data_IF_712302388983
#
_entry.id   IF_712302388983
#
_cell.length_a   1.000
_cell.length_b   1.000
_cell.length_c   1.000
_cell.angle_alpha   90.00
_cell.angle_beta   90.00
_cell.angle_gamma   90.00
#
_symmetry.space_group_name_H-M   'P 1'
#
loop_
_entity.id
_entity.type
_entity.pdbx_description
1 polymer ?
#
# COMPACT_ATOMS: atom_id res chain seq x y z
N UNK A 1 -25.75 20.40 -24.38
CA UNK A 1 -24.11 19.79 -24.56
C UNK A 1 -24.16 18.28 -24.59
N UNK A 2 -24.22 17.57 -25.08
CA UNK A 2 -23.12 16.43 -24.70
C UNK A 2 -23.58 14.99 -24.42
N UNK A 3 -24.75 14.57 -24.18
CA UNK A 3 -24.95 12.75 -24.44
C UNK A 3 -24.21 12.00 -25.65
N UNK A 4 -25.01 12.50 -26.85
CA UNK A 4 -24.25 12.06 -27.94
C UNK A 4 -22.94 12.36 -27.76
N UNK A 5 -22.40 12.95 -27.82
CA UNK A 5 -20.76 13.18 -27.97
C UNK A 5 -20.32 12.50 -26.75
N UNK A 6 -20.95 12.23 -24.91
CA UNK A 6 -20.40 11.17 -24.23
C UNK A 6 -20.40 10.07 -24.87
N UNK A 7 -21.41 9.49 -25.32
CA UNK A 7 -21.24 8.27 -26.06
C UNK A 7 -20.12 8.04 -27.25
N UNK A 8 -20.08 9.17 -27.76
CA UNK A 8 -19.23 8.83 -29.02
C UNK A 8 -17.71 8.64 -28.41
N UNK A 9 -17.46 9.47 -27.22
CA UNK A 9 -15.92 9.56 -26.75
C UNK A 9 -16.07 8.52 -26.04
N UNK A 10 -17.24 7.66 -25.16
CA UNK A 10 -17.09 6.61 -24.57
C UNK A 10 -16.35 5.37 -25.75
N UNK A 11 -17.44 5.46 -26.74
CA UNK A 11 -17.35 4.87 -28.06
C UNK A 11 -15.63 4.28 -28.67
N UNK A 12 -14.90 5.70 -28.66
CA UNK A 12 -13.59 6.11 -29.24
C UNK A 12 -12.87 5.67 -28.31
N UNK A 13 -12.73 5.74 -26.67
CA UNK A 13 -11.72 5.37 -25.97
C UNK A 13 -11.60 3.78 -25.63
N UNK A 14 -13.20 3.05 -26.08
CA UNK A 14 -12.95 1.67 -26.21
C UNK A 14 -12.08 1.01 -27.49
N UNK A 15 -12.83 1.32 -28.47
CA UNK A 15 -11.87 1.08 -29.59
C UNK A 15 -10.33 1.50 -29.44
N UNK A 16 -9.68 2.70 -29.06
CA UNK A 16 -8.66 3.08 -28.72
C UNK A 16 -7.88 1.70 -27.95
N UNK A 17 -8.52 1.63 -26.51
CA UNK A 17 -7.89 0.68 -25.74
C UNK A 17 -7.72 -0.89 -26.07
N UNK A 18 -8.58 -1.24 -27.24
CA UNK A 18 -8.55 -2.70 -27.98
C UNK A 18 -7.79 -2.57 -28.74
N UNK A 19 -7.28 -1.71 -29.39
CA UNK A 19 -5.64 -1.80 -30.16
C UNK A 19 -5.16 -1.58 -29.70
N UNK A 20 -4.72 -0.56 -28.38
CA UNK A 20 -3.70 -0.61 -27.25
C UNK A 20 -3.26 -2.22 -26.89
N UNK A 21 -4.64 -2.41 -26.35
CA UNK A 21 -3.89 -4.18 -25.97
C UNK A 21 -3.96 -5.09 -27.09
N UNK A 22 -4.33 -4.95 -28.07
CA UNK A 22 -3.27 -5.59 -29.45
C UNK A 22 -2.07 -5.48 -29.59
N UNK A 23 -1.79 -4.35 -29.02
CA UNK A 23 0.09 -3.72 -29.65
C UNK A 23 0.90 -3.75 -28.39
N UNK A 24 0.21 -4.49 -27.26
CA UNK A 24 1.04 -4.58 -26.54
C UNK A 24 1.31 -3.04 -24.88
N UNK A 25 0.45 -2.21 -25.68
CA UNK A 25 -0.12 -1.16 -24.71
C UNK A 25 -0.67 -0.97 -24.27
N UNK A 26 -0.78 -0.73 -22.55
CA UNK A 26 -1.73 -0.39 -21.72
C UNK A 26 -2.77 0.75 -21.83
N UNK A 27 -4.38 0.04 -21.67
CA UNK A 27 -5.52 1.19 -21.51
C UNK A 27 -5.04 2.43 -21.49
N UNK A 28 -5.49 3.42 -22.31
CA UNK A 28 -5.45 4.84 -21.51
C UNK A 28 -5.79 5.26 -20.51
N UNK A 29 -7.22 3.89 -19.58
CA UNK A 29 -7.13 4.99 -18.46
C UNK A 29 -7.31 3.90 -17.65
N UNK A 30 -6.42 2.75 -17.79
CA UNK A 30 -5.99 1.74 -16.95
C UNK A 30 -5.42 2.47 -16.06
N UNK A 31 -5.26 1.99 -14.65
CA UNK A 31 -4.58 2.91 -13.51
C UNK A 31 -2.93 2.70 -13.80
N UNK A 32 -2.71 1.85 -14.84
CA UNK A 32 -1.39 1.99 -14.81
C UNK A 32 -0.87 2.16 -16.13
N UNK A 33 -1.69 2.78 -16.79
CA UNK A 33 -1.01 3.53 -18.28
C UNK A 33 -0.07 4.11 -18.36
N UNK A 34 0.58 4.49 -17.54
CA UNK A 34 2.13 5.00 -17.09
C UNK A 34 3.54 4.66 -16.32
N UNK A 35 3.57 3.12 -16.62
CA UNK A 35 4.75 2.84 -16.37
C UNK A 35 4.84 3.22 -14.36
N UNK A 36 3.35 3.07 -13.85
CA UNK A 36 3.17 3.06 -12.35
C UNK A 36 3.69 1.34 -11.72
N UNK A 37 4.75 1.68 -10.87
CA UNK A 37 5.38 0.46 -10.30
C UNK A 37 4.26 0.26 -9.12
N UNK A 38 4.12 -0.88 -8.75
CA UNK A 38 3.24 -0.94 -7.31
C UNK A 38 4.22 -2.28 -6.19
N UNK A 39 4.71 -1.61 -5.89
CA UNK A 39 5.54 -2.65 -4.57
C UNK A 39 4.52 -2.84 -3.58
N UNK A 40 4.27 -4.02 -3.40
CA UNK A 40 3.29 -4.66 -2.00
C UNK A 40 4.47 -5.19 -0.85
N UNK A 41 3.90 -4.61 -0.02
CA UNK A 41 4.29 -5.53 1.31
C UNK A 41 2.85 -6.13 2.23
N UNK A 42 4.05 -6.87 3.36
CA UNK A 42 3.46 -7.69 3.82
C UNK A 42 3.39 -7.31 5.33
N UNK A 43 2.03 -6.82 6.33
CA UNK A 43 3.00 -6.69 7.89
C UNK A 43 2.16 -7.43 8.39
N UNK A 44 3.16 -7.96 9.10
CA UNK A 44 2.51 -9.57 10.54
C UNK A 44 2.72 -9.32 11.46
N UNK A 45 3.08 -7.69 11.99
CA UNK A 45 3.01 -7.30 13.63
C UNK A 45 1.18 -7.10 14.30
N UNK A 46 0.73 -6.65 13.12
CA UNK A 46 -0.80 -6.45 13.84
C UNK A 46 -1.41 -7.54 13.91
N UNK A 47 -1.26 -8.61 12.76
CA UNK A 47 -1.84 -9.91 13.20
C UNK A 47 -1.34 -10.75 14.26
N UNK A 48 -0.15 -10.86 14.00
CA UNK A 48 0.44 -11.69 15.12
C UNK A 48 0.24 -11.04 16.62
N UNK A 49 -0.04 -9.84 16.57
CA UNK A 49 -0.51 -9.15 18.42
C UNK A 49 -1.96 -9.30 18.64
N UNK A 50 -2.91 -9.39 17.67
CA UNK A 50 -4.31 -10.39 17.46
C UNK A 50 -4.36 -11.72 18.16
N UNK A 51 -3.24 -12.65 17.31
CA UNK A 51 -3.34 -14.18 17.52
C UNK A 51 -2.92 -14.10 18.90
N UNK A 52 -2.00 -13.32 19.62
CA UNK A 52 -1.14 -13.35 21.19
C UNK A 52 -2.52 -12.93 21.80
N UNK A 53 -3.29 -12.29 21.68
CA UNK A 53 -4.10 -11.88 22.36
C UNK A 53 -5.12 -12.95 22.68
N UNK A 54 -5.29 -13.32 21.64
CA UNK A 54 -6.53 -14.55 21.33
C UNK A 54 -6.51 -15.52 21.81
N UNK A 55 -4.38 -16.13 21.95
CA UNK A 55 -3.98 -17.37 22.80
C UNK A 55 -4.47 -16.52 24.51
N UNK A 56 -3.93 -15.76 24.96
CA UNK A 56 -3.62 -14.99 26.23
C UNK A 56 -5.06 -15.36 26.77
N UNK A 57 -6.67 -14.64 25.65
CA UNK A 57 -7.68 -14.90 26.59
C UNK A 57 -8.22 -16.50 26.68
N UNK A 58 -7.45 -17.04 25.67
CA UNK A 58 -7.55 -18.61 25.75
C UNK A 58 -6.85 -19.12 27.38
N UNK A 59 -5.62 -18.81 27.48
CA UNK A 59 -5.22 -19.33 28.82
C UNK A 59 -6.07 -19.37 30.00
N UNK A 60 -6.03 -17.31 30.15
CA UNK A 60 -6.66 -16.89 31.45
C UNK A 60 -8.32 -17.50 31.91
N UNK A 61 -8.80 -17.30 30.72
CA UNK A 61 -10.62 -17.75 30.81
C UNK A 61 -10.94 -19.15 30.76
N UNK A 62 -9.70 -20.20 30.62
CA UNK A 62 -9.88 -21.36 30.72
C UNK A 62 -10.49 -21.79 31.85
N UNK A 63 -10.51 -21.52 33.19
CA UNK A 63 -10.68 -21.79 34.32
C UNK A 63 -11.82 -21.03 34.87
N UNK A 64 -12.67 -20.08 33.99
CA UNK A 64 -14.25 -19.67 34.67
C UNK A 64 -15.27 -20.34 34.31
N UNK A 65 -15.85 -20.86 35.39
CA UNK A 65 -17.33 -21.79 35.75
C UNK A 65 -18.33 -21.52 34.89
N UNK A 66 -19.18 -21.52 34.03
CA UNK A 66 -20.64 -20.66 33.75
C UNK A 66 -20.28 -19.85 32.25
N UNK A 67 -19.19 -19.81 31.58
CA UNK A 67 -19.30 -18.56 30.38
C UNK A 67 -18.23 -19.72 29.16
N UNK A 68 -18.37 -20.87 29.25
CA UNK A 68 -17.94 -21.78 28.44
C UNK A 68 -17.95 -21.19 27.00
N UNK A 69 -19.26 -21.28 26.12
CA UNK A 69 -19.20 -20.90 25.45
C UNK A 69 -19.01 -19.55 24.39
N UNK A 70 -18.88 -18.16 25.86
CA UNK A 70 -18.54 -17.16 25.36
C UNK A 70 -17.31 -17.03 25.34
N UNK A 71 -16.21 -17.47 25.56
CA UNK A 71 -14.41 -17.79 25.73
C UNK A 71 -14.23 -18.46 24.61
N UNK A 72 -14.98 -19.62 23.58
CA UNK A 72 -14.71 -20.08 22.62
C UNK A 72 -14.71 -19.05 21.25
N UNK A 73 -15.88 -18.36 21.59
CA UNK A 73 -16.86 -17.36 20.66
C UNK A 73 -15.04 -16.25 20.29
N UNK A 74 -15.47 -15.32 21.74
CA UNK A 74 -14.09 -14.59 21.95
C UNK A 74 -13.09 -14.68 21.32
N UNK A 75 -12.11 -15.91 21.66
CA UNK A 75 -10.45 -16.82 21.01
C UNK A 75 -10.85 -16.59 19.26
N UNK A 76 -11.88 -17.44 19.27
CA UNK A 76 -11.86 -17.45 17.84
C UNK A 76 -12.36 -16.49 17.02
N UNK A 77 -13.00 -15.66 17.27
CA UNK A 77 -13.10 -14.10 16.81
C UNK A 77 -11.61 -13.19 16.84
N UNK A 78 -11.06 -13.49 17.52
CA UNK A 78 -9.80 -12.50 17.28
C UNK A 78 -8.71 -13.24 16.92
N UNK A 79 -8.93 -14.50 16.29
CA UNK A 79 -7.83 -15.48 15.29
C UNK A 79 -8.52 -14.88 13.80
N UNK A 80 -9.89 -15.01 13.65
CA UNK A 80 -10.48 -14.77 12.69
C UNK A 80 -10.34 -13.53 12.38
N UNK A 81 -10.06 -12.29 13.25
CA UNK A 81 -9.84 -10.92 12.51
C UNK A 81 -8.46 -11.20 12.33
N UNK A 82 -7.42 -11.93 13.08
CA UNK A 82 -6.30 -11.68 12.70
C UNK A 82 -6.38 -12.11 11.28
N UNK A 83 -6.65 -13.39 10.82
CA UNK A 83 -6.50 -13.92 9.59
C UNK A 83 -7.02 -12.71 8.51
N UNK A 84 -8.50 -12.22 8.66
CA UNK A 84 -9.04 -10.88 8.01
C UNK A 84 -8.07 -9.55 7.49
N UNK A 85 -7.50 -9.57 8.76
CA UNK A 85 -6.57 -7.90 8.82
C UNK A 85 -5.04 -8.52 8.22
N UNK A 86 -5.10 -9.39 8.53
CA UNK A 86 -3.63 -10.29 7.47
C UNK A 86 -3.94 -9.92 5.69
N UNK A 87 -5.05 -11.03 5.44
CA UNK A 87 -5.77 -10.65 4.10
C UNK A 87 -5.76 -9.19 3.24
N UNK A 88 -6.36 -8.46 4.12
CA UNK A 88 -7.10 -7.32 3.58
C UNK A 88 -6.09 -6.14 3.98
N UNK A 89 -4.89 -6.09 4.90
CA UNK A 89 -4.26 -4.60 4.94
C UNK A 89 -3.18 -5.03 4.63
N UNK A 90 -3.06 -4.71 3.03
CA UNK A 90 -1.53 -5.20 2.66
C UNK A 90 -1.09 -3.66 2.41
N UNK A 91 0.39 -3.19 2.88
CA UNK A 91 0.75 -2.13 2.75
C UNK A 91 1.58 -2.14 1.53
N UNK A 92 1.28 -0.92 0.67
CA UNK A 92 1.19 -1.13 -0.53
C UNK A 92 2.67 0.57 -0.80
N UNK A 93 3.33 0.73 -1.85
CA UNK A 93 4.09 1.88 -2.05
C UNK A 93 3.93 1.78 -3.47
N UNK A 94 3.20 2.79 -3.90
CA UNK A 94 2.95 2.70 -5.77
C UNK A 94 3.94 4.53 -6.11
N UNK A 95 4.61 4.21 -7.23
CA UNK A 95 5.83 5.23 -7.77
C UNK A 95 4.59 4.78 -8.99
N UNK A 96 4.07 6.49 -9.03
CA UNK A 96 3.71 7.09 -10.41
C UNK A 96 4.88 7.73 -11.11
N UNK A 97 4.43 8.16 -12.21
CA UNK A 97 5.68 9.70 -13.02
C UNK A 97 5.95 10.14 -11.87
N UNK A 98 4.72 10.94 -11.74
CA UNK A 98 4.41 12.52 -10.87
C UNK A 98 4.26 12.06 -8.98
N UNK A 99 3.65 11.40 -9.06
CA UNK A 99 3.14 11.22 -7.61
C UNK A 99 3.62 9.95 -7.11
N UNK A 100 3.71 10.09 -5.74
CA UNK A 100 3.90 8.84 -4.54
C UNK A 100 2.81 8.41 -4.05
N UNK A 101 1.93 7.08 -3.71
CA UNK A 101 0.48 6.35 -3.42
C UNK A 101 0.85 5.69 -2.11
N UNK A 102 0.46 5.90 -1.49
CA UNK A 102 0.35 4.70 -0.46
C UNK A 102 -0.76 4.71 0.62
N UNK A 103 -1.45 3.71 0.99
CA UNK A 103 -2.52 3.37 2.12
C UNK A 103 -2.04 3.27 3.15
N UNK A 104 -2.65 4.53 3.94
CA UNK A 104 -1.91 4.25 5.48
C UNK A 104 -3.79 4.75 6.07
N UNK A 105 -2.94 4.80 7.45
CA UNK A 105 -4.41 4.62 8.34
C UNK A 105 -5.79 4.94 8.57
N UNK A 106 -5.70 6.54 7.65
CA UNK A 106 -7.08 7.18 6.82
C UNK A 106 -7.12 7.17 5.76
N UNK A 107 -6.90 5.76 4.86
CA UNK A 107 -7.17 5.57 3.06
C UNK A 107 -5.54 5.90 2.54
N UNK A 108 -5.95 6.08 1.47
CA UNK A 108 -4.86 6.02 -0.01
C UNK A 108 -4.37 7.26 0.29
N UNK A 109 -3.36 7.99 0.23
CA UNK A 109 -3.08 8.97 -0.02
C UNK A 109 -1.70 9.25 -1.04
N UNK A 110 -1.82 10.03 -2.11
CA UNK A 110 -1.45 10.62 -3.02
C UNK A 110 -0.50 11.93 -2.79
N UNK A 111 0.83 11.55 -2.75
CA UNK A 111 1.80 13.31 -2.76
C UNK A 111 2.53 13.23 -4.34
N UNK A 112 2.24 14.45 -4.71
CA UNK A 112 3.10 14.75 -5.88
C UNK A 112 4.69 15.31 -5.27
N UNK A 113 5.64 14.68 -6.64
CA UNK A 113 6.89 15.11 -6.42
C UNK A 113 7.71 16.32 -5.55
N UNK A 114 6.76 17.81 -6.04
CA UNK A 114 6.89 18.93 -5.66
C UNK A 114 6.51 19.19 -3.62
N UNK A 115 6.06 17.78 -3.07
CA UNK A 115 5.61 18.17 -1.73
C UNK A 115 6.59 16.76 -1.07
N UNK A 116 7.12 16.35 -1.84
CA UNK A 116 8.37 15.54 -1.13
C UNK A 116 9.93 16.28 -0.78
N UNK A 117 10.04 16.32 0.40
CA UNK A 117 11.14 17.13 0.79
C UNK A 117 12.46 16.41 0.74
N UNK A 118 12.68 15.34 1.22
CA UNK A 118 14.22 14.40 1.35
C UNK A 118 13.76 12.68 1.55
N UNK A 119 14.03 11.97 0.59
CA UNK A 119 13.66 10.63 0.48
C UNK A 119 15.50 10.09 0.92
N UNK A 120 15.13 9.51 2.35
CA UNK A 120 16.28 8.71 2.76
C UNK A 120 16.26 7.50 2.24
N UNK A 121 17.33 6.37 1.81
CA UNK A 121 17.22 5.30 1.46
C UNK A 121 18.58 4.68 2.29
N UNK A 122 18.27 3.38 3.32
CA UNK A 122 18.75 3.08 3.94
C UNK A 122 18.83 1.39 3.29
N UNK A 123 19.65 0.45 3.92
CA UNK A 123 19.86 -0.85 3.64
C UNK A 123 19.02 -1.41 4.12
N UNK A 124 17.82 -1.32 5.29
CA UNK A 124 16.73 -2.04 6.06
C UNK A 124 15.59 -1.52 5.54
N UNK A 125 15.66 0.11 5.37
CA UNK A 125 14.57 1.14 5.57
C UNK A 125 14.51 2.12 4.47
N UNK A 126 13.40 2.25 4.07
CA UNK A 126 13.13 3.47 2.81
C UNK A 126 12.17 4.61 3.76
N UNK A 127 12.40 6.34 3.90
CA UNK A 127 11.95 7.28 4.48
C UNK A 127 11.53 7.95 3.89
N UNK A 128 10.74 8.14 3.17
CA UNK A 128 9.99 9.71 2.64
C UNK A 128 9.30 10.73 3.66
N UNK A 129 10.24 11.67 3.68
CA UNK A 129 10.07 13.10 4.31
C UNK A 129 9.21 13.78 3.25
N UNK A 130 7.58 14.59 3.79
CA UNK A 130 6.97 15.61 3.06
C UNK A 130 7.30 16.69 3.54
N UNK A 131 7.19 17.98 3.03
CA UNK A 131 7.52 19.22 3.41
C UNK A 131 6.18 19.53 4.30
N UNK A 132 5.00 18.97 4.11
CA UNK A 132 4.03 19.34 5.35
C UNK A 132 4.42 18.50 6.78
N UNK A 133 4.39 19.12 7.99
CA UNK A 133 4.91 19.11 8.79
C UNK A 133 4.16 17.80 9.51
N UNK A 134 5.16 16.97 9.98
CA UNK A 134 4.82 15.87 10.81
C UNK A 134 4.07 14.55 9.63
N UNK A 135 4.27 15.10 8.23
CA UNK A 135 4.18 13.81 7.26
C UNK A 135 5.83 12.98 6.90
N UNK A 136 5.63 11.93 7.47
CA UNK A 136 6.54 10.93 7.67
C UNK A 136 6.19 9.22 6.83
N UNK A 137 7.08 9.21 5.82
CA UNK A 137 6.27 7.82 5.57
C UNK A 137 7.64 6.85 5.29
N UNK A 138 7.67 5.66 6.44
CA UNK A 138 8.55 5.14 7.18
C UNK A 138 8.52 3.37 6.12
N UNK A 139 8.96 3.04 5.22
CA UNK A 139 9.00 1.30 4.89
C UNK A 139 9.96 0.55 5.64
N UNK A 140 9.97 -0.53 6.40
CA UNK A 140 10.83 -0.98 6.58
C UNK A 140 11.10 -2.29 6.20
N UNK A 141 11.87 -3.29 6.01
CA UNK A 141 12.15 -4.27 5.41
C UNK A 141 11.66 -5.20 6.74
N UNK A 142 11.90 -5.50 7.68
CA UNK A 142 11.06 -6.54 8.92
C UNK A 142 9.96 -6.00 8.86
N UNK A 143 9.39 -5.01 9.13
CA UNK A 143 7.81 -4.62 9.73
C UNK A 143 6.44 -4.63 8.50
N UNK A 144 7.16 -4.44 7.62
CA UNK A 144 6.01 -4.14 6.17
C UNK A 144 7.09 -5.83 4.73
N UNK A 145 7.50 -6.30 5.14
CA UNK A 145 8.49 -7.07 4.25
C UNK A 145 8.25 -6.54 3.00
N UNK A 146 8.57 -5.36 2.60
CA UNK A 146 8.72 -4.31 1.51
C UNK A 146 9.82 -4.99 0.61
N UNK A 147 9.86 -4.85 -0.50
CA UNK A 147 11.04 -5.26 -1.32
C UNK A 147 11.67 -4.03 -1.77
N UNK A 148 12.95 -3.47 -0.67
CA UNK A 148 13.34 -2.77 -0.66
C UNK A 148 14.20 -2.31 -1.56
N UNK A 149 15.11 -3.44 -2.47
CA UNK A 149 16.18 -3.96 -3.06
C UNK A 149 15.51 -2.93 -4.79
N UNK A 150 14.31 -3.37 -5.00
CA UNK A 150 13.48 -3.19 -6.27
C UNK A 150 12.90 -1.35 -6.45
N UNK A 151 12.47 -1.37 -5.20
CA UNK A 151 12.19 0.30 -4.86
C UNK A 151 13.23 1.12 -4.56
N UNK A 152 13.99 0.87 -4.43
CA UNK A 152 15.62 1.63 -3.95
C UNK A 152 15.79 2.31 -5.47
N UNK A 153 15.48 0.92 -6.56
CA UNK A 153 16.17 1.50 -7.87
C UNK A 153 15.47 2.64 -8.49
N UNK A 154 14.10 2.12 -8.53
CA UNK A 154 12.80 3.08 -9.01
C UNK A 154 13.04 4.85 -8.12
N UNK A 155 13.29 4.23 -6.80
CA UNK A 155 12.79 6.02 -5.71
C UNK A 155 14.40 6.90 -6.54
N UNK A 156 15.70 5.75 -6.76
CA UNK A 156 16.58 6.65 -7.42
C UNK A 156 16.08 7.07 -9.00
N UNK A 157 15.75 6.63 -9.55
CA UNK A 157 15.05 7.18 -10.81
C UNK A 157 14.50 8.26 -10.95
N UNK A 158 13.29 7.89 -9.60
CA UNK A 158 12.62 9.07 -9.46
C UNK A 158 13.06 10.51 -9.07
N UNK A 159 13.90 10.19 -7.94
CA UNK A 159 14.71 11.51 -7.38
C UNK A 159 15.79 12.10 -8.69
N UNK A 160 16.36 11.69 -9.02
CA UNK A 160 17.07 12.04 -10.38
C UNK A 160 16.15 12.90 -11.20
N UNK A 161 15.10 12.38 -11.61
CA UNK A 161 13.64 13.06 -12.45
C UNK A 161 13.33 14.33 -12.43
N UNK A 162 13.12 14.12 -10.39
CA UNK A 162 12.41 15.26 -10.12
C UNK A 162 13.23 16.20 -8.97
N UNK A 163 14.36 16.23 -8.93
CA UNK A 163 15.77 16.67 -8.34
C UNK A 163 15.40 16.93 -6.48
N UNK A 164 15.01 15.66 -6.49
CA UNK A 164 14.77 15.24 -5.02
C UNK A 164 15.94 15.22 -3.84
N UNK A 165 15.78 15.57 -2.93
CA UNK A 165 17.13 15.42 -2.32
C UNK A 165 17.09 14.21 -1.59
N UNK A 166 18.17 12.80 -2.05
CA UNK A 166 18.38 11.67 -1.90
C UNK A 166 19.48 11.24 -1.04
N UNK A 167 19.21 11.06 0.19
CA UNK A 167 19.73 11.18 1.42
C UNK A 167 20.29 9.04 1.33
N UNK A 168 21.65 8.39 0.93
CA UNK A 168 21.68 7.26 0.92
C UNK A 168 22.75 7.21 2.25
N UNK A 169 22.02 6.03 3.37
CA UNK A 169 23.00 5.88 4.33
C UNK A 169 23.05 4.29 4.48
#
# INVERSE_FOLDING_TARGET
>A
MSRKWERMVRKNTKISNMQRRKSGKGEISGVNADGSVIFKGRSWFLPMLLVATGVFCFIVFRNQPGQEQLYWITGASYIFLALLIYWIRRPFLKIDKKTLSSRRFGGDRFYDADQIKDITISKDAIVINFKAKGKRWVFTKIYHMFPIDSARIKLQEYAEKYNVTLIQD
#
